data_IF_836480472125
#
_entry.id   IF_836480472125
#
_cell.length_a   1.000
_cell.length_b   1.000
_cell.length_c   1.000
_cell.angle_alpha   90.00
_cell.angle_beta   90.00
_cell.angle_gamma   90.00
#
_symmetry.space_group_name_H-M   'P 1'
#
loop_
_entity.id
_entity.type
_entity.pdbx_description
1 polymer ?
#
# COMPACT_ATOMS: atom_id res chain seq x y z
N UNK A 1 -19.73 -11.05 20.27
CA UNK A 1 -19.69 -11.86 19.05
C UNK A 1 -19.67 -10.65 18.30
N UNK A 2 -18.08 -9.60 18.29
CA UNK A 2 -18.17 -8.12 17.47
C UNK A 2 -18.05 -7.98 16.06
N UNK A 3 -19.63 -7.29 15.78
CA UNK A 3 -19.56 -6.77 13.85
C UNK A 3 -18.23 -6.38 13.58
N UNK A 4 -17.02 -6.27 13.90
CA UNK A 4 -15.90 -5.36 13.96
C UNK A 4 -14.67 -6.04 12.74
N UNK A 5 -15.14 -6.90 12.39
CA UNK A 5 -14.22 -7.84 11.66
C UNK A 5 -14.74 -7.24 9.79
N UNK A 6 -14.43 -5.87 9.52
CA UNK A 6 -14.46 -4.68 8.70
C UNK A 6 -13.57 -5.72 7.68
N UNK A 7 -13.89 -6.47 6.36
CA UNK A 7 -12.84 -6.67 5.55
C UNK A 7 -11.70 -5.98 5.42
N UNK A 8 -10.41 -5.97 6.04
CA UNK A 8 -9.25 -5.20 5.54
C UNK A 8 -9.26 -5.55 4.17
N UNK A 9 -9.26 -4.91 3.02
CA UNK A 9 -9.13 -5.10 1.80
C UNK A 9 -8.27 -3.98 1.27
N UNK A 10 -8.16 -4.61 0.07
CA UNK A 10 -6.84 -3.41 -1.03
C UNK A 10 -7.38 -2.00 -0.64
N UNK A 11 -9.07 -1.81 -1.04
CA UNK A 11 -9.23 -0.53 -1.15
C UNK A 11 -9.35 0.29 0.16
N UNK A 12 -9.35 -0.43 1.52
CA UNK A 12 -9.06 0.24 2.78
C UNK A 12 -7.92 0.63 2.56
N UNK A 13 -6.68 -0.72 2.29
CA UNK A 13 -5.21 -0.17 2.30
C UNK A 13 -4.59 0.66 1.81
N UNK A 14 -5.26 1.00 0.28
CA UNK A 14 -5.19 2.29 -0.16
C UNK A 14 -5.67 3.46 0.18
N UNK A 15 -6.52 3.49 1.10
CA UNK A 15 -7.10 4.91 1.82
C UNK A 15 -5.91 5.05 3.30
N UNK A 16 -6.14 4.04 3.35
CA UNK A 16 -5.01 4.19 4.96
C UNK A 16 -3.47 4.96 4.29
N UNK A 17 -2.76 3.94 3.02
CA UNK A 17 -1.40 4.73 2.65
C UNK A 17 -1.75 5.97 2.05
N UNK A 18 -2.99 6.50 1.23
CA UNK A 18 -3.06 7.90 0.78
C UNK A 18 -3.43 8.77 1.92
N UNK A 19 -3.08 8.38 3.04
CA UNK A 19 -3.83 9.49 4.33
C UNK A 19 -2.37 9.83 4.99
N UNK A 20 -1.83 8.82 4.96
CA UNK A 20 -0.20 8.68 5.61
C UNK A 20 0.38 10.04 4.55
N UNK A 21 0.65 9.71 3.33
CA UNK A 21 0.75 10.50 2.21
C UNK A 21 0.37 12.01 1.81
N UNK A 22 -0.61 12.11 2.55
CA UNK A 22 -1.42 13.23 1.67
C UNK A 22 -1.71 13.54 -0.20
N UNK A 23 -2.02 11.84 -0.27
CA UNK A 23 -2.65 11.23 -1.98
C UNK A 23 -4.06 11.27 -1.69
N UNK A 24 -4.44 11.37 -3.39
CA UNK A 24 -5.65 10.84 -3.46
C UNK A 24 -5.41 9.17 -3.90
N UNK A 25 -6.59 8.31 -3.85
CA UNK A 25 -6.67 6.90 -3.95
C UNK A 25 -6.36 7.03 -5.72
N UNK A 26 -6.63 7.91 -6.26
CA UNK A 26 -6.55 8.17 -7.56
C UNK A 26 -4.90 8.36 -8.28
N UNK A 27 -4.17 9.51 -7.56
CA UNK A 27 -2.92 9.61 -7.86
C UNK A 27 -2.36 8.70 -7.25
N UNK A 28 -2.52 7.67 -6.28
CA UNK A 28 -1.85 6.62 -5.91
C UNK A 28 -1.80 5.34 -6.67
N UNK A 29 -2.81 5.16 -7.59
CA UNK A 29 -3.23 3.85 -8.04
C UNK A 29 -3.01 4.14 -9.50
N UNK A 30 -3.07 5.32 -10.04
CA UNK A 30 -2.41 5.83 -11.41
C UNK A 30 -0.98 5.92 -11.43
N UNK A 31 -0.29 6.24 -10.47
CA UNK A 31 1.10 6.84 -10.58
C UNK A 31 1.25 7.57 -11.22
N UNK A 32 2.63 8.04 -11.09
CA UNK A 32 3.68 9.05 -11.46
C UNK A 32 5.15 8.60 -11.12
N UNK A 33 6.11 9.25 -11.63
CA UNK A 33 7.78 9.70 -11.30
C UNK A 33 7.96 10.30 -10.22
N UNK A 34 7.12 10.82 -9.65
CA UNK A 34 7.08 11.86 -7.98
C UNK A 34 7.62 10.46 -7.23
N UNK A 35 8.92 11.57 -7.21
CA UNK A 35 9.05 10.32 -5.65
C UNK A 35 8.26 10.15 -4.51
N UNK A 36 7.38 10.80 -3.78
CA UNK A 36 6.07 10.92 -2.91
C UNK A 36 4.96 9.86 -3.67
N UNK A 37 4.57 9.66 -4.73
CA UNK A 37 3.95 8.57 -5.32
C UNK A 37 4.71 7.03 -5.58
N UNK A 38 5.89 7.24 -6.01
CA UNK A 38 6.70 5.74 -5.46
C UNK A 38 6.99 5.42 -4.04
N UNK A 39 6.97 6.28 -3.22
CA UNK A 39 7.71 6.25 -1.65
C UNK A 39 6.15 5.68 -1.46
N UNK A 40 4.77 6.31 -1.41
CA UNK A 40 3.30 5.80 -0.93
C UNK A 40 2.90 4.02 -1.57
N UNK A 41 3.37 3.66 -3.27
CA UNK A 41 3.13 2.52 -3.56
C UNK A 41 4.40 1.54 -3.04
N UNK A 42 5.28 2.02 -2.77
CA UNK A 42 6.21 1.03 -2.29
C UNK A 42 5.46 0.32 -0.97
N UNK A 43 5.15 1.12 0.35
CA UNK A 43 4.44 1.06 1.32
C UNK A 43 3.33 0.27 1.64
N UNK A 44 2.36 0.61 -0.11
CA UNK A 44 1.23 -0.02 -0.09
C UNK A 44 1.69 -1.45 -0.90
N UNK A 45 2.53 -1.75 -1.92
CA UNK A 45 3.08 -3.00 -1.96
C UNK A 45 3.51 -4.07 -0.93
N UNK A 46 3.93 -3.62 0.08
CA UNK A 46 4.54 -4.67 1.29
C UNK A 46 3.58 -4.48 2.12
N UNK A 47 2.40 -3.41 2.36
CA UNK A 47 1.45 -3.91 3.44
C UNK A 47 0.44 -4.75 2.58
N UNK A 48 0.47 -4.91 1.45
CA UNK A 48 -0.93 -5.34 0.65
C UNK A 48 -0.27 -7.11 0.51
N UNK A 49 1.10 -7.25 0.67
CA UNK A 49 2.05 -8.61 0.30
C UNK A 49 1.69 -9.55 1.74
N UNK A 50 1.88 -8.33 2.40
CA UNK A 50 2.25 -8.42 4.60
C UNK A 50 0.83 -8.77 5.06
N UNK A 51 0.00 -8.08 4.90
CA UNK A 51 -1.05 -8.14 5.79
C UNK A 51 -2.57 -8.43 5.07
N UNK A 52 -2.63 -8.49 3.93
CA UNK A 52 -3.45 -8.85 2.85
C UNK A 52 -3.12 -10.19 2.27
N UNK A 53 -1.83 -10.79 2.71
CA UNK A 53 -1.82 -11.92 1.92
C UNK A 53 -1.35 -11.80 0.29
N UNK A 54 -1.60 -10.75 -0.56
CA UNK A 54 -1.39 -10.05 -1.72
C UNK A 54 -0.17 -10.93 -2.25
N UNK A 55 -0.19 -11.61 -3.49
CA UNK A 55 0.64 -11.58 -4.55
C UNK A 55 1.02 -10.80 -4.94
N UNK A 56 2.73 -10.51 -5.75
CA UNK A 56 3.22 -9.69 -6.88
C UNK A 56 2.31 -9.25 -7.86
N UNK A 57 1.69 -10.68 -8.14
CA UNK A 57 1.10 -10.51 -9.44
C UNK A 57 -0.46 -9.49 -9.17
N UNK A 58 -0.86 -10.21 -8.09
CA UNK A 58 -2.46 -9.13 -7.98
C UNK A 58 -2.04 -8.27 -7.74
N UNK A 59 -0.94 -7.92 -7.00
CA UNK A 59 -0.80 -6.30 -6.73
C UNK A 59 -0.82 -5.54 -8.35
N UNK A 60 0.41 -6.56 -9.01
CA UNK A 60 1.06 -5.60 -10.27
C UNK A 60 -0.57 -5.29 -11.11
N UNK A 61 -1.36 -6.23 -11.13
CA UNK A 61 -3.20 -6.09 -11.86
C UNK A 61 -3.77 -4.62 -11.14
N UNK A 62 -3.82 -4.07 -9.91
CA UNK A 62 -4.07 -3.58 -9.33
C UNK A 62 -3.34 -2.18 -9.46
N UNK A 63 -2.24 -2.14 -9.90
CA UNK A 63 -1.14 -0.87 -10.30
C UNK A 63 -1.03 -0.47 -11.10
N UNK A 64 -1.22 -1.75 -12.18
CA UNK A 64 -1.04 -1.49 -13.98
C UNK A 64 0.58 -1.24 -14.06
N UNK A 65 1.16 -2.21 -13.20
CA UNK A 65 2.84 -2.53 -13.36
C UNK A 65 3.26 -4.03 -13.24
N UNK A 66 4.62 -4.10 -13.90
CA UNK A 66 5.44 -5.27 -13.66
C UNK A 66 4.73 -6.36 -12.40
N UNK A 67 4.83 -7.40 -12.26
CA UNK A 67 4.95 -7.85 -11.22
C UNK A 67 6.31 -7.87 -10.53
N UNK A 68 7.79 -7.86 -11.01
CA UNK A 68 8.59 -7.54 -10.71
C UNK A 68 8.77 -6.26 -10.19
N UNK A 69 8.30 -4.79 -10.97
CA UNK A 69 8.30 -3.74 -10.31
C UNK A 69 7.15 -3.73 -8.68
N UNK A 70 6.41 -4.71 -8.61
CA UNK A 70 5.64 -4.41 -7.36
C UNK A 70 6.65 -5.13 -6.32
N UNK A 71 7.29 -6.59 -6.41
CA UNK A 71 8.31 -7.23 -5.61
C UNK A 71 9.35 -6.28 -5.63
N UNK A 72 10.15 -5.50 -6.11
CA UNK A 72 11.14 -4.56 -5.93
C UNK A 72 10.45 -3.55 -4.83
N UNK A 73 9.30 -2.73 -5.11
CA UNK A 73 8.33 -1.61 -4.13
C UNK A 73 8.32 -2.27 -2.90
N UNK A 74 8.04 -3.53 -3.03
CA UNK A 74 7.44 -4.78 -1.78
C UNK A 74 8.79 -4.24 -0.83
N UNK A 75 9.98 -4.59 -1.19
CA UNK A 75 11.04 -4.67 -0.75
C UNK A 75 11.47 -3.24 -0.13
N UNK A 76 11.49 -2.25 -1.28
CA UNK A 76 11.48 -0.77 -0.91
C UNK A 76 10.31 -0.24 0.49
N UNK A 77 9.32 -0.95 0.11
CA UNK A 77 8.13 -0.31 0.98
C UNK A 77 8.87 -0.49 2.62
N UNK A 78 9.14 -2.20 2.89
CA UNK A 78 9.63 -2.33 4.06
C UNK A 78 10.85 -1.79 4.70
N UNK A 79 11.87 -1.40 3.97
CA UNK A 79 12.85 -0.24 4.39
C UNK A 79 12.20 1.05 4.93
N UNK A 80 11.15 1.66 4.25
CA UNK A 80 10.84 2.92 4.35
C UNK A 80 9.80 3.35 5.90
N UNK A 81 9.04 2.03 5.95
CA UNK A 81 7.90 1.49 6.61
C UNK A 81 9.35 1.31 8.46
N UNK A 82 10.13 1.10 7.88
CA UNK A 82 11.14 1.05 9.34
C UNK A 82 11.51 2.10 9.56
N UNK A 83 12.15 2.79 8.39
CA UNK A 83 12.97 4.08 8.65
C UNK A 83 11.84 5.21 9.01
N UNK A 84 10.34 5.33 8.77
CA UNK A 84 9.95 5.87 9.03
C UNK A 84 9.08 5.94 10.27
N UNK A 85 8.84 4.60 10.73
CA UNK A 85 8.05 3.95 12.01
C UNK A 85 6.96 4.15 11.73
N UNK A 86 6.45 3.88 10.42
CA UNK A 86 4.69 3.96 9.98
C UNK A 86 4.61 2.66 10.75
N UNK A 87 3.20 2.36 11.13
CA UNK A 87 2.31 1.31 11.81
C UNK A 87 0.85 1.74 10.70
N UNK A 88 0.57 0.46 10.50
CA UNK A 88 -1.29 0.08 9.90
C UNK A 88 -1.56 -0.09 11.27
N UNK A 89 -2.01 0.96 11.84
CA UNK A 89 -3.43 0.92 12.76
C UNK A 89 -4.44 0.93 11.94
N UNK A 90 -5.72 0.66 13.46
CA UNK A 90 -7.03 0.20 12.61
C UNK A 90 -7.93 1.10 13.26
N UNK A 91 -6.74 2.73 13.80
CA UNK A 91 -7.77 3.50 14.07
C UNK A 91 -8.47 4.73 13.07
N UNK A 92 -9.50 4.17 13.31
CA UNK A 92 -10.44 5.51 11.99
C UNK A 92 -10.59 7.05 13.21
N UNK A 93 -9.55 7.70 12.21
CA UNK A 93 -9.75 9.39 12.40
C UNK A 93 -11.58 9.76 11.64
#
# INVERSE_FOLDING_TARGET
MDRKYMLRDFQWLVERVTGLFGLTSKELLTGGKQRKTVTARSVLCYWATRELGMSAVAISKRLNIAASTASESAARGLRIVEEQGFKLSDEVI
#
